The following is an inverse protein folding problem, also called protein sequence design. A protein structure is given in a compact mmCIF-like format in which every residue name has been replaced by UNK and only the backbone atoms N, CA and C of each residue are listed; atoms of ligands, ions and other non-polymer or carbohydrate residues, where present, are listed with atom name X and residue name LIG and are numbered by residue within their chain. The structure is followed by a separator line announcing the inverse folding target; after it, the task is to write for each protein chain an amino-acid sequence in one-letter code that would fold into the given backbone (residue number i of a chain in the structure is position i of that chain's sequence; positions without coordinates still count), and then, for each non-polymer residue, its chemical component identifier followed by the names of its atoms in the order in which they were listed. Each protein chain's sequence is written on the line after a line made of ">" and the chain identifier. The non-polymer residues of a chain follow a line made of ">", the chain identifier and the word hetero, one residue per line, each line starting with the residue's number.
data_IF_101356433893
#
_entry.id   IF_101356433893
#
_cell.length_a   1.000
_cell.length_b   1.000
_cell.length_c   1.000
_cell.angle_alpha   90.00
_cell.angle_beta   90.00
_cell.angle_gamma   90.00
#
_symmetry.space_group_name_H-M   'P 1'
#
loop_
_entity.id
_entity.type
_entity.pdbx_description
1 polymer ?
#
# COMPACT_ATOMS: atom_id res chain seq x y z
N UNK A 1 28.94 0.11 6.03
CA UNK A 1 28.33 0.28 5.02
C UNK A 1 27.61 -0.93 4.94
N UNK A 2 26.50 -1.06 4.87
CA UNK A 2 25.11 -1.49 4.53
C UNK A 2 23.99 -0.67 5.04
N UNK A 3 23.31 -0.37 4.46
CA UNK A 3 22.25 0.57 4.39
C UNK A 3 21.21 0.28 4.90
N UNK A 4 20.50 0.81 6.15
CA UNK A 4 19.01 0.56 6.93
C UNK A 4 18.22 0.85 5.95
N UNK A 5 17.44 -0.04 5.05
CA UNK A 5 16.18 0.03 4.68
C UNK A 5 15.13 0.91 5.98
N UNK A 6 14.78 1.65 5.73
CA UNK A 6 14.12 2.13 6.83
C UNK A 6 12.52 2.05 6.09
N UNK A 7 11.52 1.36 6.95
CA UNK A 7 10.28 1.18 6.77
C UNK A 7 9.34 2.21 6.23
N UNK A 8 9.03 2.48 5.35
CA UNK A 8 7.97 3.38 4.54
C UNK A 8 7.20 2.19 4.10
N UNK A 9 6.40 2.07 5.61
CA UNK A 9 4.66 1.71 5.43
C UNK A 9 3.93 2.52 4.04
N UNK A 10 3.69 1.66 2.76
CA UNK A 10 3.18 2.08 1.92
C UNK A 10 1.91 1.76 2.22
N UNK A 11 0.85 2.50 2.31
CA UNK A 11 -0.06 3.04 2.33
C UNK A 11 -1.09 2.10 1.04
N UNK A 12 -2.14 1.48 1.24
CA UNK A 12 -2.48 0.99 0.13
C UNK A 12 -3.36 1.80 -0.93
N UNK A 13 -3.86 1.76 -1.94
CA UNK A 13 -4.85 2.78 -2.40
C UNK A 13 -6.28 2.68 -1.70
N UNK A 14 -6.43 3.81 -0.61
CA UNK A 14 -7.88 4.40 -0.12
C UNK A 14 -9.05 3.21 -0.58
N UNK A 15 -9.47 3.13 -2.16
CA UNK A 15 -10.50 2.61 -2.35
C UNK A 15 -10.27 1.15 -2.83
N UNK A 16 -8.91 0.49 -3.61
CA UNK A 16 -8.44 -1.07 -3.17
C UNK A 16 -8.54 -1.32 -1.86
N UNK A 17 -8.38 -0.62 -0.68
CA UNK A 17 -7.91 -1.10 0.25
C UNK A 17 -9.68 -1.37 0.91
N UNK A 18 -10.66 -0.48 0.71
CA UNK A 18 -11.99 -0.28 0.83
C UNK A 18 -12.67 -1.50 0.05
N UNK A 19 -12.53 -2.21 -0.97
CA UNK A 19 -13.27 -2.85 -1.63
C UNK A 19 -12.53 -4.22 -1.03
N UNK A 20 -11.36 -4.53 -0.97
CA UNK A 20 -10.52 -5.69 -0.27
C UNK A 20 -11.02 -6.16 1.27
N UNK A 21 -10.92 -4.92 1.96
CA UNK A 21 -11.55 -5.12 3.27
C UNK A 21 -12.77 -5.24 3.37
N UNK A 22 -14.21 -4.77 2.70
CA UNK A 22 -15.16 -4.98 2.36
C UNK A 22 -15.34 -6.75 2.11
N UNK A 23 -14.56 -7.24 1.06
CA UNK A 23 -14.85 -8.49 1.04
C UNK A 23 -14.19 -9.39 2.06
N UNK A 24 -13.13 -9.07 2.65
CA UNK A 24 -12.74 -9.86 3.56
C UNK A 24 -13.85 -9.89 5.11
N UNK A 25 -14.51 -8.91 5.38
CA UNK A 25 -15.37 -8.51 6.35
C UNK A 25 -16.71 -9.29 5.94
N UNK A 26 -16.65 -9.38 4.22
CA UNK A 26 -18.04 -10.59 3.91
C UNK A 26 -17.36 -11.44 4.26
N UNK A 27 -16.37 -12.29 3.92
CA UNK A 27 -16.15 -13.51 4.20
C UNK A 27 -15.63 -13.90 5.59
N UNK A 28 -15.52 -13.07 6.34
CA UNK A 28 -15.53 -12.87 8.34
C UNK A 28 -17.03 -13.63 8.06
N UNK A 29 -17.99 -12.77 8.33
CA UNK A 29 -19.10 -13.18 8.25
C UNK A 29 -19.82 -14.39 7.80
N UNK A 30 -19.19 -14.55 6.55
CA UNK A 30 -19.88 -16.04 6.28
C UNK A 30 -19.41 -17.48 6.84
N UNK A 31 -17.91 -16.96 6.55
CA UNK A 31 -16.93 -18.12 7.75
C UNK A 31 -17.50 -18.00 8.98
N UNK A 32 -17.61 -17.13 10.04
CA UNK A 32 -17.77 -17.00 11.40
C UNK A 32 -19.27 -17.72 11.61
N UNK A 33 -20.56 -16.81 10.70
CA UNK A 33 -21.69 -17.65 10.76
C UNK A 33 -21.61 -19.36 10.61
N UNK A 34 -20.99 -19.93 9.57
CA UNK A 34 -20.55 -20.93 9.23
C UNK A 34 -19.94 -22.14 10.58
N UNK A 35 -19.00 -21.28 11.01
CA UNK A 35 -18.38 -21.73 12.60
C UNK A 35 -19.06 -21.99 13.48
N UNK A 36 -20.05 -20.88 13.91
CA UNK A 36 -21.03 -20.28 14.71
C UNK A 36 -22.27 -21.78 14.97
N UNK A 37 -22.89 -21.80 13.57
CA UNK A 37 -23.61 -22.80 13.53
C UNK A 37 -23.02 -24.26 13.53
N UNK A 38 -21.80 -24.64 13.25
CA UNK A 38 -21.04 -25.91 13.28
C UNK A 38 -20.80 -26.17 14.56
N UNK A 39 -20.51 -24.72 15.71
CA UNK A 39 -20.07 -25.11 16.44
C UNK A 39 -21.22 -25.36 17.89
N UNK A 40 -22.27 -24.97 17.28
CA UNK A 40 -23.45 -24.98 18.12
C UNK A 40 -23.84 -26.58 18.04
N UNK A 41 -23.94 -27.05 16.65
CA UNK A 41 -24.42 -28.41 16.44
C UNK A 41 -23.38 -29.74 17.39
N UNK A 42 -22.24 -29.34 17.36
CA UNK A 42 -21.75 -29.90 17.93
C UNK A 42 -21.23 -29.63 19.51
N UNK A 43 -21.85 -29.14 19.62
CA UNK A 43 -22.04 -28.80 21.42
C UNK A 43 -23.43 -29.73 21.97
N UNK A 44 -24.56 -29.32 21.34
CA UNK A 44 -25.52 -29.88 20.95
C UNK A 44 -25.24 -31.57 21.38
N UNK A 45 -24.10 -31.97 20.20
CA UNK A 45 -24.05 -33.38 19.81
C UNK A 45 -23.18 -34.02 21.30
N UNK A 46 -22.45 -33.31 21.77
CA UNK A 46 -21.43 -33.30 22.82
C UNK A 46 -22.60 -33.73 24.40
N UNK A 47 -23.41 -32.66 24.11
CA UNK A 47 -23.87 -32.12 25.52
C UNK A 47 -24.90 -33.67 25.46
N UNK A 48 -25.58 -34.51 24.51
CA UNK A 48 -26.33 -35.45 24.34
C UNK A 48 -25.36 -36.87 24.44
N UNK A 49 -24.16 -36.58 24.22
CA UNK A 49 -23.38 -37.87 24.75
C UNK A 49 -22.93 -37.71 25.82
N UNK A 50 -23.58 -37.16 26.79
CA UNK A 50 -22.93 -36.70 28.35
C UNK A 50 -21.78 -36.60 28.49
N UNK A 51 -21.08 -35.96 27.60
CA UNK A 51 -19.47 -35.38 27.39
C UNK A 51 -19.45 -34.02 27.79
N UNK A 52 -19.75 -33.63 29.24
CA UNK A 52 -19.87 -32.71 29.84
C UNK A 52 -18.79 -31.55 29.75
N UNK A 53 -17.34 -32.13 30.17
CA UNK A 53 -16.31 -31.00 29.68
C UNK A 53 -15.84 -31.04 28.09
N UNK A 54 -16.24 -31.68 26.84
CA UNK A 54 -16.03 -31.36 25.58
C UNK A 54 -16.84 -30.41 25.00
N UNK A 55 -17.87 -30.29 25.70
CA UNK A 55 -19.15 -29.63 25.20
C UNK A 55 -18.12 -27.81 25.28
N UNK A 56 -16.99 -27.72 26.65
CA UNK A 56 -16.82 -26.46 26.77
C UNK A 56 -16.47 -25.79 25.13
N UNK A 57 -15.10 -26.22 24.82
CA UNK A 57 -14.82 -25.33 23.72
C UNK A 57 -15.97 -25.36 22.51
N UNK A 58 -16.74 -25.98 22.30
CA UNK A 58 -17.79 -25.93 21.15
C UNK A 58 -18.35 -24.62 21.74
N UNK A 59 -19.10 -24.88 22.85
CA UNK A 59 -20.12 -24.06 23.50
C UNK A 59 -19.53 -22.66 23.49
N UNK A 60 -18.47 -22.55 24.02
CA UNK A 60 -17.22 -21.10 24.27
C UNK A 60 -17.01 -20.28 22.74
N UNK A 61 -17.04 -20.92 21.61
CA UNK A 61 -16.80 -20.23 20.03
C UNK A 61 -18.20 -19.84 19.76
N UNK A 62 -19.43 -20.64 20.36
CA UNK A 62 -20.84 -20.26 19.56
C UNK A 62 -21.05 -19.49 20.61
N UNK A 63 -20.79 -18.71 21.57
CA UNK A 63 -20.92 -18.00 22.06
C UNK A 63 -20.54 -16.15 22.02
N UNK A 64 -19.18 -16.84 21.80
CA UNK A 64 -18.23 -15.36 21.63
C UNK A 64 -18.01 -15.34 20.51
N UNK A 65 -18.07 -16.01 19.02
CA UNK A 65 -17.81 -15.60 18.31
C UNK A 65 -18.97 -14.49 17.38
N UNK A 66 -20.67 -14.54 18.06
CA UNK A 66 -21.70 -13.35 17.63
C UNK A 66 -21.09 -12.57 18.17
N UNK A 67 -20.74 -11.97 19.45
CA UNK A 67 -20.52 -11.08 20.13
C UNK A 67 -19.26 -10.06 19.08
N UNK A 68 -18.14 -10.94 18.72
CA UNK A 68 -17.09 -10.36 17.53
C UNK A 68 -17.69 -9.76 16.50
N UNK A 69 -18.07 -10.70 15.85
CA UNK A 69 -19.04 -10.08 14.38
C UNK A 69 -19.93 -9.32 14.85
N UNK A 70 -20.59 -8.86 16.26
CA UNK A 70 -21.16 -7.77 16.34
C UNK A 70 -20.59 -6.62 16.81
N UNK A 71 -19.83 -6.61 17.45
CA UNK A 71 -18.56 -5.70 17.28
C UNK A 71 -17.79 -4.92 16.03
N UNK A 72 -18.18 -5.82 14.75
CA UNK A 72 -17.58 -5.50 13.98
C UNK A 72 -18.47 -4.88 13.32
N UNK A 73 -19.72 -5.33 13.48
CA UNK A 73 -20.77 -4.74 12.72
C UNK A 73 -20.85 -3.34 13.32
N UNK A 74 -20.65 -3.04 14.98
CA UNK A 74 -21.12 -1.90 15.38
C UNK A 74 -19.69 -0.69 14.78
N UNK A 75 -18.77 -1.26 15.00
CA UNK A 75 -17.28 -0.78 14.22
C UNK A 75 -16.24 -1.32 13.62
N UNK A 76 -16.64 -0.57 11.90
CA UNK A 76 -15.57 -1.20 11.48
C UNK A 76 -14.06 -0.79 11.66
N UNK A 77 -14.09 0.13 12.18
CA UNK A 77 -12.42 0.63 12.57
C UNK A 77 -12.15 -0.77 13.71
N UNK A 78 -13.01 -1.10 14.33
CA UNK A 78 -11.99 -2.10 15.05
C UNK A 78 -11.76 -3.48 14.33
N UNK A 79 -11.89 -3.59 13.30
CA UNK A 79 -11.80 -4.88 12.69
C UNK A 79 -10.46 -5.89 12.88
N UNK A 80 -9.51 -4.76 13.12
CA UNK A 80 -8.12 -5.69 13.41
C UNK A 80 -7.83 -6.14 14.42
N UNK A 81 -8.99 -5.58 15.73
CA UNK A 81 -8.80 -5.99 17.43
C UNK A 81 -9.43 -7.27 16.75
N UNK A 82 -10.58 -7.41 16.11
CA UNK A 82 -11.73 -8.47 15.78
C UNK A 82 -11.09 -9.83 15.10
N UNK A 83 -10.54 -9.33 13.86
CA UNK A 83 -9.78 -10.54 13.51
C UNK A 83 -8.56 -11.14 14.47
N UNK A 84 -8.01 -10.31 15.28
CA UNK A 84 -7.06 -11.10 16.64
C UNK A 84 -7.78 -11.61 17.35
N UNK A 85 -9.45 -11.35 17.86
CA UNK A 85 -10.07 -11.97 18.50
C UNK A 85 -10.39 -13.20 18.35
N UNK A 86 -10.58 -13.26 16.72
CA UNK A 86 -10.90 -14.64 16.48
C UNK A 86 -10.11 -15.54 16.23
N UNK A 87 -8.69 -14.86 15.93
CA UNK A 87 -7.30 -16.12 15.67
C UNK A 87 -6.96 -16.78 17.23
N UNK A 88 -7.45 -15.50 18.43
CA UNK A 88 -7.44 -16.32 19.81
C UNK A 88 -8.07 -17.17 20.03
N UNK A 89 -9.60 -16.55 19.81
CA UNK A 89 -10.32 -17.65 20.01
C UNK A 89 -10.72 -19.41 19.30
N UNK A 90 -10.16 -19.22 18.29
CA UNK A 90 -9.65 -20.35 17.29
C UNK A 90 -8.44 -21.12 18.09
N UNK A 91 -7.51 -20.09 18.51
CA UNK A 91 -5.94 -20.93 19.30
C UNK A 91 -6.73 -21.65 20.75
N UNK A 92 -7.40 -20.34 21.46
CA UNK A 92 -7.68 -21.28 22.83
C UNK A 92 -8.90 -22.46 22.18
N UNK A 93 -9.25 -22.72 21.40
CA UNK A 93 -10.29 -23.85 21.38
C UNK A 93 -9.89 -25.38 20.66
N UNK A 94 -9.15 -25.12 20.04
CA UNK A 94 -7.56 -25.91 19.17
C UNK A 94 -6.86 -26.69 21.06
N UNK A 95 -6.48 -25.40 21.54
CA UNK A 95 -5.58 -26.03 23.22
C UNK A 95 -6.24 -26.65 23.54
N UNK A 96 -7.52 -26.03 24.16
CA UNK A 96 -8.51 -26.59 25.05
C UNK A 96 -8.94 -27.91 24.73
N UNK A 97 -9.41 -28.15 23.44
CA UNK A 97 -9.66 -29.62 22.25
C UNK A 97 -8.80 -30.50 22.70
N UNK A 98 -7.03 -30.32 22.31
CA UNK A 98 -5.99 -31.12 22.57
C UNK A 98 -6.27 -31.45 23.84
N UNK A 99 -6.34 -31.05 25.13
CA UNK A 99 -6.49 -31.17 26.38
C UNK A 99 -7.53 -32.19 26.65
N UNK A 100 -9.02 -31.84 26.33
CA UNK A 100 -10.19 -32.76 26.43
C UNK A 100 -10.89 -33.95 25.73
N UNK A 101 -10.58 -33.39 24.85
CA UNK A 101 -11.05 -34.43 23.30
C UNK A 101 -9.78 -35.27 22.31
N UNK A 102 -8.46 -35.43 22.82
CA UNK A 102 -7.92 -36.45 22.13
C UNK A 102 -8.05 -37.84 22.18
N UNK A 103 -8.50 -38.44 22.57
CA UNK A 103 -9.22 -40.02 22.20
C UNK A 103 -10.25 -40.03 21.22
N UNK A 104 -10.90 -39.03 20.38
CA UNK A 104 -11.37 -39.13 19.32
C UNK A 104 -10.71 -38.77 18.51
N UNK A 105 -10.80 -39.62 16.97
CA UNK A 105 -10.11 -38.97 15.41
C UNK A 105 -10.63 -38.00 14.76
N UNK A 106 -12.04 -38.03 15.07
CA UNK A 106 -13.19 -36.85 14.28
C UNK A 106 -12.31 -35.42 14.60
N UNK A 107 -11.41 -34.92 15.80
CA UNK A 107 -11.38 -34.09 16.23
C UNK A 107 -10.00 -33.37 15.37
N UNK A 108 -8.84 -34.40 14.96
CA UNK A 108 -7.63 -34.55 14.12
C UNK A 108 -7.32 -33.94 12.94
N UNK A 109 -8.60 -34.71 12.43
CA UNK A 109 -9.05 -34.27 11.02
C UNK A 109 -9.24 -32.76 10.69
N UNK A 110 -9.35 -31.96 11.66
CA UNK A 110 -9.74 -30.67 11.11
C UNK A 110 -8.17 -29.67 11.83
N UNK A 111 -7.46 -30.51 12.13
CA UNK A 111 -6.06 -29.70 12.22
C UNK A 111 -5.68 -29.20 11.34
N UNK A 112 -5.03 -29.61 10.09
CA UNK A 112 -4.74 -29.36 8.67
C UNK A 112 -5.16 -28.02 7.73
N UNK A 113 -6.39 -27.78 8.52
CA UNK A 113 -7.61 -26.32 8.25
C UNK A 113 -6.99 -25.19 8.98
N UNK A 114 -6.75 -25.35 9.85
CA UNK A 114 -6.54 -24.27 11.00
C UNK A 114 -5.33 -23.01 10.39
N UNK A 115 -3.96 -23.94 9.81
CA UNK A 115 -2.91 -22.91 9.82
C UNK A 115 -3.84 -21.84 8.63
N UNK A 116 -4.80 -21.95 7.82
CA UNK A 116 -5.10 -21.64 6.62
C UNK A 116 -5.76 -20.27 7.40
N UNK A 117 -6.34 -20.70 8.37
CA UNK A 117 -7.39 -18.97 9.13
C UNK A 117 -6.76 -18.77 9.63
N UNK A 118 -5.49 -18.84 9.79
CA UNK A 118 -4.47 -17.65 11.16
C UNK A 118 -3.95 -16.76 9.59
N UNK A 119 -3.34 -17.36 8.71
CA UNK A 119 -2.38 -17.04 7.22
C UNK A 119 -3.52 -16.08 6.88
N UNK A 120 -4.73 -15.95 6.90
CA UNK A 120 -6.09 -15.06 6.43
C UNK A 120 -6.60 -14.22 7.07
N UNK A 121 -6.59 -14.55 9.15
CA UNK A 121 -7.02 -13.25 10.30
C UNK A 121 -5.87 -12.38 10.25
N UNK A 122 -4.74 -12.81 10.55
CA UNK A 122 -3.76 -12.02 10.98
C UNK A 122 -2.51 -11.62 10.10
N UNK A 123 -2.11 -12.31 8.93
CA UNK A 123 -1.59 -11.97 7.87
C UNK A 123 0.16 -13.03 8.13
N UNK A 124 0.93 -12.29 6.89
CA UNK A 124 2.05 -12.77 6.87
C UNK A 124 2.64 -13.38 8.05
N UNK A 125 3.33 -12.22 8.40
CA UNK A 125 4.24 -12.17 9.84
C UNK A 125 3.49 -12.47 11.46
N UNK A 126 2.46 -12.45 11.41
CA UNK A 126 1.98 -12.61 12.25
C UNK A 126 1.68 -14.30 12.61
N UNK A 127 0.85 -14.71 11.55
CA UNK A 127 0.16 -15.92 11.06
C UNK A 127 1.36 -17.45 11.41
N UNK A 128 2.79 -17.27 11.38
CA UNK A 128 3.62 -18.20 11.94
C UNK A 128 4.01 -18.13 13.50
N UNK A 129 3.82 -16.91 13.80
CA UNK A 129 3.99 -16.76 15.78
C UNK A 129 2.66 -18.02 15.59
N UNK A 130 1.74 -17.62 15.41
CA UNK A 130 0.40 -18.08 16.01
C UNK A 130 0.51 -19.06 15.81
N UNK A 131 0.34 -19.90 14.87
CA UNK A 131 0.76 -21.61 13.96
C UNK A 131 1.66 -21.76 15.15
N UNK A 132 2.67 -21.62 15.24
CA UNK A 132 3.59 -22.50 16.20
C UNK A 132 3.07 -22.37 17.77
N UNK A 133 2.85 -21.55 18.60
CA UNK A 133 1.83 -21.69 19.39
C UNK A 133 0.74 -22.89 19.41
N UNK A 134 0.11 -22.40 18.28
CA UNK A 134 -0.56 -23.55 18.12
C UNK A 134 0.01 -25.27 18.12
N UNK A 135 0.74 -25.27 17.58
CA UNK A 135 2.02 -26.57 17.45
C UNK A 135 2.33 -26.84 18.15
N UNK A 136 3.04 -26.23 19.11
CA UNK A 136 3.28 -26.24 21.17
C UNK A 136 2.04 -26.96 21.62
N UNK A 137 0.70 -26.18 21.58
CA UNK A 137 -0.19 -26.75 22.56
C UNK A 137 -0.66 -27.62 22.03
N UNK A 138 -0.88 -28.23 20.88
CA UNK A 138 -1.39 -29.27 20.26
C UNK A 138 -0.62 -30.57 20.69
N UNK A 139 1.18 -30.57 20.84
CA UNK A 139 1.94 -31.34 21.20
C UNK A 139 2.12 -31.66 22.52
N UNK A 140 1.76 -30.43 23.48
CA UNK A 140 1.55 -30.30 24.65
C UNK A 140 0.13 -30.87 25.54
N UNK A 141 -0.85 -30.82 24.33
CA UNK A 141 -2.41 -31.20 24.95
C UNK A 141 -1.93 -33.25 24.88
N UNK A 142 -1.50 -33.78 23.67
CA UNK A 142 -1.34 -34.76 23.07
C UNK A 142 -0.72 -35.53 24.60
N UNK A 143 0.44 -34.76 24.82
CA UNK A 143 1.64 -35.50 26.14
C UNK A 143 0.65 -35.30 27.60
N UNK A 144 0.12 -34.67 27.77
CA UNK A 144 -0.42 -34.62 29.01
C UNK A 144 -1.73 -35.31 29.00
N UNK A 145 -2.69 -35.04 27.94
CA UNK A 145 -4.04 -36.13 27.97
C UNK A 145 -4.23 -37.01 28.23
N UNK A 146 -3.53 -38.43 28.82
CA UNK A 146 -2.98 -39.46 29.55
C UNK A 146 -3.46 -39.68 30.99
N UNK A 147 -2.61 -38.10 31.02
CA UNK A 147 -2.46 -37.76 32.96
C UNK A 147 -3.75 -36.92 33.15
N UNK A 148 -4.61 -35.98 32.29
CA UNK A 148 -5.60 -35.56 32.56
C UNK A 148 -7.03 -36.72 32.78
N UNK A 149 -7.04 -36.89 31.89
CA UNK A 149 -8.16 -37.67 31.15
C UNK A 149 -8.28 -39.16 32.06
N UNK A 150 -7.17 -39.68 32.69
CA UNK A 150 -7.10 -41.16 32.66
C UNK A 150 -7.46 -42.34 31.99
N UNK A 151 -7.62 -41.97 30.40
CA UNK A 151 -7.75 -42.68 29.29
C UNK A 151 -6.65 -42.69 28.03
N UNK A 152 -6.23 -43.21 27.18
CA UNK A 152 -5.12 -43.32 26.47
C UNK A 152 -6.17 -42.01 24.90
N UNK A 153 -4.68 -41.71 24.43
CA UNK A 153 -5.02 -40.33 23.35
C UNK A 153 -5.29 -41.33 22.07
N UNK A 154 -5.36 -40.99 21.04
CA UNK A 154 -5.18 -41.42 19.46
C UNK A 154 -4.15 -42.35 19.64
N UNK A 155 -4.31 -42.79 18.74
CA UNK A 155 -2.35 -43.80 18.75
C UNK A 155 -1.49 -43.15 17.82
N UNK A 156 -0.50 -42.80 18.36
CA UNK A 156 0.82 -41.75 18.30
C UNK A 156 0.48 -42.04 16.42
N UNK A 157 0.57 -43.19 15.48
CA UNK A 157 0.32 -43.04 14.40
C UNK A 157 -0.54 -41.75 13.74
N UNK A 158 -1.86 -41.96 14.13
CA UNK A 158 -2.41 -40.97 13.76
C UNK A 158 -2.43 -39.46 13.87
N UNK A 159 -1.98 -39.47 15.48
CA UNK A 159 -1.63 -38.05 15.60
C UNK A 159 -0.26 -37.40 14.86
N UNK A 160 1.25 -38.43 14.39
CA UNK A 160 2.12 -37.98 14.07
C UNK A 160 1.60 -37.57 12.40
N UNK A 161 0.76 -38.08 11.84
CA UNK A 161 -0.13 -38.18 10.25
C UNK A 161 -0.27 -37.01 10.08
N UNK A 162 -1.28 -36.22 11.36
CA UNK A 162 -1.91 -35.29 11.37
C UNK A 162 -1.35 -34.22 11.72
N UNK A 163 -0.25 -34.10 12.83
CA UNK A 163 0.92 -33.04 12.89
C UNK A 163 1.57 -32.81 11.38
N UNK A 164 2.08 -33.88 10.83
CA UNK A 164 2.40 -33.71 9.64
C UNK A 164 2.22 -32.99 8.70
N UNK A 165 0.59 -33.09 8.45
CA UNK A 165 -0.79 -32.78 7.41
C UNK A 165 -0.61 -31.40 8.00
N UNK A 166 -0.68 -30.72 9.35
CA UNK A 166 -0.37 -29.40 9.81
C UNK A 166 0.57 -29.15 9.48
N UNK A 167 1.76 -29.43 9.41
CA UNK A 167 2.88 -28.05 9.17
C UNK A 167 2.92 -28.55 7.67
N UNK A 168 2.76 -29.32 6.83
CA UNK A 168 2.58 -29.18 5.48
C UNK A 168 1.59 -28.14 5.07
N UNK A 169 0.13 -27.83 5.79
CA UNK A 169 -0.27 -26.77 5.63
C UNK A 169 0.19 -25.54 5.92
N UNK A 170 0.88 -25.16 6.87
CA UNK A 170 1.75 -23.89 7.06
C UNK A 170 2.82 -23.86 6.14
N UNK A 171 3.51 -24.89 5.73
CA UNK A 171 4.47 -24.05 4.39
C UNK A 171 3.87 -24.07 3.23
N UNK A 172 2.48 -24.75 2.70
CA UNK A 172 2.08 -24.55 1.52
C UNK A 172 1.44 -22.88 1.68
N UNK A 173 0.73 -23.04 2.66
CA UNK A 173 -0.13 -20.98 3.00
C UNK A 173 1.28 -20.46 3.16
N UNK A 174 2.09 -20.64 3.77
CA UNK A 174 2.90 -20.09 3.79
C UNK A 174 3.54 -19.30 2.54
N UNK A 175 3.75 -20.66 1.88
CA UNK A 175 4.40 -20.39 0.23
C UNK A 175 3.70 -19.15 -0.67
N UNK A 176 2.15 -19.91 -0.41
CA UNK A 176 0.92 -19.56 -1.24
C UNK A 176 0.71 -17.71 -1.09
N UNK A 177 0.76 -17.58 0.34
CA UNK A 177 1.01 -16.07 1.01
C UNK A 177 1.96 -14.85 -0.04
N UNK A 178 2.95 -15.62 0.15
CA UNK A 178 4.24 -14.97 0.23
C UNK A 178 4.03 -14.49 -1.32
N UNK A 179 4.12 -15.61 -2.22
CA UNK A 179 3.56 -15.41 -3.92
C UNK A 179 2.34 -14.24 -4.05
N UNK A 180 1.65 -14.57 -3.44
CA UNK A 180 1.02 -13.67 -3.95
C UNK A 180 1.01 -12.22 -3.09
N UNK A 181 1.97 -11.85 -2.13
CA UNK A 181 2.30 -10.38 -1.68
C UNK A 181 3.09 -9.99 -2.90
N UNK A 182 4.02 -11.16 -3.34
CA UNK A 182 5.26 -10.78 -4.12
C UNK A 182 4.68 -10.29 -5.65
N UNK A 183 3.16 -10.93 -6.21
CA UNK A 183 2.98 -10.42 -7.08
C UNK A 183 2.11 -9.40 -7.47
N UNK A 184 1.22 -9.07 -6.18
CA UNK A 184 0.96 -7.58 -6.05
C UNK A 184 1.73 -6.74 -6.26
N UNK A 185 2.95 -6.73 -5.48
CA UNK A 185 4.10 -5.72 -4.95
C UNK A 185 4.50 -5.44 -6.72
N UNK A 186 4.80 -6.70 -7.56
CA UNK A 186 5.27 -6.71 -9.24
C UNK A 186 4.14 -5.78 -9.75
N UNK A 187 3.02 -6.12 -9.94
CA UNK A 187 1.83 -4.96 -10.29
C UNK A 187 1.94 -4.19 -10.05
N UNK A 188 1.89 -3.64 -8.65
CA UNK A 188 1.97 -1.89 -8.26
C UNK A 188 3.22 -1.38 -8.70
N UNK A 189 4.43 -1.73 -9.01
CA UNK A 189 5.95 -1.75 -9.50
C UNK A 189 5.64 -1.49 -11.02
N UNK A 190 4.32 -2.31 -11.50
CA UNK A 190 4.13 -2.44 -13.47
C UNK A 190 2.75 -1.05 -13.91
N UNK A 191 2.88 -0.82 -13.06
CA UNK A 191 1.48 0.60 -12.90
C UNK A 191 2.30 1.39 -13.36
N UNK A 192 1.91 2.01 -14.60
CA UNK A 192 2.68 3.07 -15.57
C UNK A 192 1.87 4.55 -15.08
N UNK A 193 0.61 4.41 -13.86
CA UNK A 193 0.18 5.44 -13.68
C UNK A 193 -0.09 5.59 -12.46
N UNK A 194 -0.15 6.98 -12.24
CA UNK A 194 -0.89 7.32 -10.45
C UNK A 194 -1.95 6.87 -10.24
N UNK A 195 -2.51 5.89 -9.47
CA UNK A 195 -3.90 6.02 -9.03
C UNK A 195 -4.64 7.01 -8.55
N UNK A 196 -4.03 7.98 -7.93
CA UNK A 196 -4.67 8.93 -7.62
C UNK A 196 -4.69 10.13 -8.40
N UNK A 197 -4.23 10.46 -9.18
CA UNK A 197 -3.64 11.45 -9.84
C UNK A 197 -3.84 11.38 -11.54
N UNK A 198 -3.98 10.43 -11.73
CA UNK A 198 -3.45 9.68 -13.17
C UNK A 198 -2.39 10.20 -14.08
N UNK A 199 -1.45 10.72 -13.28
CA UNK A 199 -0.32 11.04 -13.87
C UNK A 199 0.92 9.88 -14.11
N UNK A 200 1.48 9.61 -14.96
CA UNK A 200 3.02 8.95 -15.39
C UNK A 200 3.47 8.59 -13.68
N UNK A 201 3.59 7.42 -13.42
CA UNK A 201 4.50 7.10 -12.11
C UNK A 201 5.69 7.76 -12.44
N UNK A 202 6.75 8.28 -11.68
CA UNK A 202 7.83 8.25 -11.12
C UNK A 202 9.02 7.35 -12.70
N UNK A 203 8.68 6.49 -12.78
CA UNK A 203 9.82 5.50 -13.17
C UNK A 203 9.30 5.48 -14.87
N UNK A 204 8.37 5.20 -14.98
CA UNK A 204 7.13 5.08 -16.15
C UNK A 204 7.71 7.02 -16.98
N UNK A 205 7.74 7.70 -16.30
CA UNK A 205 7.85 9.22 -16.37
C UNK A 205 9.52 9.63 -16.74
N UNK A 206 10.34 9.07 -16.12
CA UNK A 206 11.76 9.05 -16.43
C UNK A 206 12.70 8.42 -17.47
N UNK A 207 11.69 7.38 -17.69
CA UNK A 207 12.15 6.25 -19.04
C UNK A 207 11.46 7.14 -20.28
N UNK A 208 10.49 7.98 -20.41
CA UNK A 208 9.86 8.53 -21.51
C UNK A 208 10.84 9.82 -21.60
N UNK A 209 11.22 10.59 -20.48
CA UNK A 209 12.07 12.21 -20.49
C UNK A 209 13.65 11.65 -21.14
N UNK A 210 13.74 10.29 -20.82
CA UNK A 210 15.16 9.55 -21.11
C UNK A 210 15.06 9.31 -22.95
N UNK A 211 13.91 8.99 -23.41
CA UNK A 211 13.82 8.82 -24.63
C UNK A 211 13.25 9.78 -25.48
N UNK A 212 13.37 11.06 -24.85
CA UNK A 212 12.92 12.64 -25.74
C UNK A 212 14.09 13.28 -25.82
N UNK A 213 14.73 13.06 -24.50
CA UNK A 213 16.32 13.46 -24.62
C UNK A 213 17.03 12.56 -25.77
N UNK A 214 17.25 11.23 -25.58
CA UNK A 214 17.82 10.69 -27.04
C UNK A 214 17.36 11.28 -28.23
N UNK A 215 15.75 11.43 -28.45
CA UNK A 215 15.43 12.20 -29.61
C UNK A 215 15.80 13.50 -30.17
N UNK A 216 15.76 14.77 -28.91
CA UNK A 216 16.52 15.44 -28.80
C UNK A 216 18.26 15.54 -29.32
N UNK A 217 18.73 14.90 -28.70
CA UNK A 217 19.82 14.67 -29.56
C UNK A 217 20.48 13.87 -30.59
N UNK A 218 19.50 13.23 -31.41
CA UNK A 218 19.46 13.15 -32.83
C UNK A 218 18.90 14.30 -33.54
N UNK A 219 18.18 15.24 -33.18
CA UNK A 219 17.33 15.92 -33.91
C UNK A 219 17.06 17.43 -32.73
N UNK A 220 18.26 17.86 -32.93
CA UNK A 220 18.35 19.27 -32.21
C UNK A 220 17.03 20.40 -32.39
N UNK A 221 16.66 20.34 -33.64
CA UNK A 221 14.88 20.74 -33.68
C UNK A 221 13.60 20.84 -32.79
N UNK A 222 13.76 19.92 -32.49
CA UNK A 222 12.78 18.95 -31.41
C UNK A 222 13.18 19.37 -29.74
N UNK A 223 13.10 20.41 -29.80
CA UNK A 223 12.92 20.96 -27.78
C UNK A 223 12.82 20.38 -27.18
N UNK A 224 13.42 19.80 -26.29
CA UNK A 224 12.16 19.41 -25.01
C UNK A 224 12.43 20.26 -23.61
N UNK A 225 11.05 20.92 -23.12
CA UNK A 225 10.62 21.66 -21.97
C UNK A 225 10.66 20.33 -20.85
N UNK A 226 11.22 20.46 -19.43
CA UNK A 226 11.21 20.23 -18.31
C UNK A 226 10.46 21.18 -17.37
N UNK A 227 9.23 20.74 -16.59
CA UNK A 227 8.41 21.81 -15.84
C UNK A 227 8.70 21.31 -14.16
N UNK A 228 9.52 21.48 -13.30
CA UNK A 228 9.29 20.68 -12.05
C UNK A 228 8.86 21.74 -11.13
N UNK A 229 7.32 21.03 -10.67
CA UNK A 229 6.31 22.17 -10.01
C UNK A 229 6.55 21.24 -8.33
N UNK A 230 5.99 22.12 -7.42
CA UNK A 230 5.69 21.11 -5.89
C UNK A 230 4.25 22.30 -5.62
N UNK A 231 3.65 21.68 -4.80
CA UNK A 231 2.42 22.24 -4.33
C UNK A 231 2.93 23.05 -2.95
N UNK A 232 2.76 24.34 -3.06
CA UNK A 232 3.55 25.42 -2.19
C UNK A 232 2.28 25.01 -1.06
N UNK A 233 3.50 24.58 0.44
CA UNK A 233 2.93 24.36 2.20
C UNK A 233 1.86 23.09 2.21
N UNK A 234 1.98 22.10 1.06
CA UNK A 234 1.25 21.17 0.89
C UNK A 234 1.54 20.61 2.45
N UNK A 235 2.73 19.92 2.91
CA UNK A 235 2.46 19.77 4.64
C UNK A 235 2.18 20.13 5.29
N UNK A 236 1.29 21.86 5.70
CA UNK A 236 0.47 22.33 6.45
C UNK A 236 -0.68 22.07 5.82
N UNK A 237 -1.02 22.01 4.78
CA UNK A 237 -2.17 21.42 4.44
C UNK A 237 -2.87 19.74 4.93
N UNK A 238 -1.94 19.20 5.11
CA UNK A 238 -2.22 17.78 5.22
C UNK A 238 -2.14 18.21 7.00
N UNK A 239 -1.00 19.10 7.61
CA UNK A 239 -1.24 18.89 9.69
C UNK A 239 -2.47 19.42 9.64
N UNK A 240 -2.88 20.36 9.24
CA UNK A 240 -4.45 21.40 9.50
C UNK A 240 -5.64 20.64 9.38
N UNK A 241 -5.89 19.72 7.82
CA UNK A 241 -7.07 19.94 7.46
C UNK A 241 -7.02 18.26 7.17
N UNK A 242 -6.12 17.61 7.69
CA UNK A 242 -5.68 16.03 7.55
C UNK A 242 -5.12 15.51 5.59
N UNK A 243 -4.86 14.24 6.11
CA UNK A 243 -4.25 13.81 5.34
C UNK A 243 -5.48 13.37 3.59
N UNK A 244 -6.86 13.14 4.00
CA UNK A 244 -7.92 13.30 2.61
C UNK A 244 -8.01 14.53 2.00
N UNK A 245 -7.80 15.57 2.92
CA UNK A 245 -7.76 17.12 2.37
C UNK A 245 -6.50 17.24 1.48
N UNK A 246 -5.51 16.54 1.60
CA UNK A 246 -4.68 16.53 0.84
C UNK A 246 -4.44 15.83 0.01
N UNK A 247 -5.30 14.65 -0.38
CA UNK A 247 -5.73 14.26 -1.25
C UNK A 247 -6.08 14.81 -2.37
N UNK A 248 -7.37 15.07 -1.85
CA UNK A 248 -8.29 16.08 -3.01
C UNK A 248 -7.46 17.28 -3.57
N UNK A 249 -6.86 17.83 -3.09
CA UNK A 249 -5.60 18.82 -3.23
C UNK A 249 -4.79 18.23 -4.24
N UNK A 250 -4.23 17.19 -4.22
CA UNK A 250 -3.76 16.56 -5.50
C UNK A 250 -4.27 16.10 -6.58
N UNK A 251 -5.32 15.73 -6.49
CA UNK A 251 -6.35 15.49 -7.57
C UNK A 251 -6.94 16.47 -8.62
N UNK A 252 -7.18 17.64 -7.69
CA UNK A 252 -7.47 18.78 -8.12
C UNK A 252 -6.79 19.79 -8.71
N UNK A 253 -5.30 19.70 -8.21
CA UNK A 253 -3.96 20.00 -9.23
C UNK A 253 -3.79 19.46 -10.62
N UNK A 254 -3.49 17.86 -10.17
CA UNK A 254 -3.42 17.15 -11.56
C UNK A 254 -4.55 17.55 -12.58
N UNK A 255 -5.84 17.29 -11.91
CA UNK A 255 -7.34 17.73 -12.97
C UNK A 255 -6.78 19.26 -13.42
N UNK A 256 -6.52 20.02 -13.02
CA UNK A 256 -5.76 21.52 -13.87
C UNK A 256 -4.86 21.51 -14.72
N UNK A 257 -3.81 20.81 -14.44
CA UNK A 257 -2.93 20.09 -15.13
C UNK A 257 -3.42 19.42 -16.44
N UNK A 258 -4.19 18.44 -16.17
CA UNK A 258 -4.80 17.38 -17.30
C UNK A 258 -5.63 18.56 -18.65
N UNK A 259 -6.48 19.26 -17.68
CA UNK A 259 -7.02 20.08 -18.63
C UNK A 259 -6.40 20.94 -19.64
N UNK A 260 -5.33 21.48 -19.05
CA UNK A 260 -4.61 22.43 -20.10
C UNK A 260 -3.25 21.64 -20.85
N UNK A 261 -2.62 20.85 -20.91
CA UNK A 261 -2.10 20.02 -21.39
C UNK A 261 -1.88 19.35 -22.91
N UNK A 262 -1.39 19.04 -24.08
CA UNK A 262 -1.83 18.70 -25.08
C UNK A 262 -1.59 17.52 -25.17
N UNK A 263 -1.84 16.77 -26.27
CA UNK A 263 -1.89 15.20 -26.62
C UNK A 263 0.24 14.76 -26.58
N UNK A 264 0.64 15.88 -27.23
CA UNK A 264 1.91 15.44 -26.83
C UNK A 264 3.11 15.97 -25.61
N UNK A 265 2.36 16.33 -24.33
CA UNK A 265 2.77 16.40 -23.51
C UNK A 265 2.81 15.38 -22.48
N UNK A 266 3.47 15.17 -21.57
CA UNK A 266 3.58 13.78 -20.28
C UNK A 266 3.32 14.41 -19.24
N UNK A 267 2.16 14.04 -18.62
CA UNK A 267 2.11 14.24 -16.99
C UNK A 267 2.76 13.44 -15.89
N UNK A 268 3.65 13.70 -14.86
CA UNK A 268 4.12 12.95 -14.55
C UNK A 268 4.46 13.12 -12.59
N UNK A 269 3.85 12.24 -11.58
CA UNK A 269 4.11 12.29 -10.63
C UNK A 269 5.67 11.22 -10.00
N UNK A 270 6.21 12.20 -9.23
CA UNK A 270 7.71 12.41 -9.06
C UNK A 270 7.69 11.83 -7.42
N UNK A 271 7.06 12.41 -6.81
CA UNK A 271 6.35 12.11 -5.51
C UNK A 271 5.19 12.44 -4.85
N UNK A 272 5.40 12.41 -3.49
CA UNK A 272 3.99 12.86 -2.53
C UNK A 272 3.41 14.42 -3.32
N UNK A 273 3.97 15.42 -3.55
CA UNK A 273 3.33 17.33 -3.58
C UNK A 273 4.15 17.76 -4.91
N UNK A 274 5.56 16.42 -5.92
CA UNK A 274 6.13 17.05 -6.66
C UNK A 274 5.67 16.33 -8.12
N UNK A 275 5.71 17.24 -8.86
CA UNK A 275 4.92 16.79 -10.53
C UNK A 275 6.15 17.42 -11.28
N UNK A 276 6.02 16.46 -12.57
CA UNK A 276 7.23 17.19 -13.80
C UNK A 276 6.30 16.81 -14.71
N UNK A 277 5.98 17.98 -16.13
CA UNK A 277 5.78 18.17 -17.02
C UNK A 277 6.82 18.60 -18.10
N UNK A 278 6.55 17.24 -19.33
CA UNK A 278 7.54 17.42 -20.34
C UNK A 278 6.70 17.75 -21.25
N UNK A 279 7.29 18.79 -21.94
CA UNK A 279 6.55 19.71 -23.26
C UNK A 279 7.67 19.59 -24.50
N UNK A 280 7.31 18.79 -25.32
CA UNK A 280 8.18 17.95 -26.52
C UNK A 280 8.20 18.83 -27.96
N UNK A 281 8.50 19.79 -28.34
CA UNK A 281 8.58 20.09 -29.92
C UNK A 281 8.12 21.80 -29.69
N UNK A 282 7.94 22.42 -28.41
CA UNK A 282 7.27 24.00 -28.63
C UNK A 282 8.53 25.00 -28.40
N UNK A 283 8.20 26.02 -28.68
CA UNK A 283 9.11 27.27 -28.45
C UNK A 283 9.26 27.23 -27.42
N UNK A 284 10.23 28.35 -26.48
CA UNK A 284 10.17 28.72 -25.30
C UNK A 284 8.82 29.48 -24.55
N UNK A 285 8.51 30.43 -25.71
CA UNK A 285 7.06 31.32 -25.17
C UNK A 285 6.07 30.51 -25.06
N UNK A 286 6.13 29.61 -25.96
CA UNK A 286 4.53 28.17 -25.89
C UNK A 286 4.68 27.61 -24.70
N UNK A 287 5.74 27.06 -24.06
CA UNK A 287 5.88 26.24 -23.01
C UNK A 287 5.98 27.35 -21.69
N UNK A 288 6.40 28.47 -21.96
CA UNK A 288 6.10 28.81 -20.99
C UNK A 288 4.39 29.61 -20.38
N UNK A 289 4.34 29.86 -21.86
CA UNK A 289 2.67 30.63 -21.82
C UNK A 289 1.87 29.60 -20.90
N UNK A 290 1.80 28.17 -21.34
CA UNK A 290 1.45 26.98 -20.87
C UNK A 290 1.87 27.00 -19.21
N UNK A 291 3.31 27.03 -18.99
CA UNK A 291 3.26 26.85 -17.78
C UNK A 291 2.55 27.95 -16.77
N UNK A 292 2.43 29.06 -17.15
CA UNK A 292 2.10 30.18 -16.56
C UNK A 292 0.15 30.27 -16.24
N UNK A 293 -0.11 29.66 -17.46
CA UNK A 293 -1.90 28.98 -17.97
C UNK A 293 -2.22 27.83 -16.48
N UNK A 294 -1.08 26.76 -16.86
CA UNK A 294 -1.34 25.75 -15.57
C UNK A 294 -0.92 26.36 -13.99
N UNK A 295 -0.20 27.40 -13.87
CA UNK A 295 0.23 28.00 -12.29
C UNK A 295 -1.33 28.75 -11.79
N UNK A 296 -2.01 29.82 -13.36
CA UNK A 296 -3.22 30.99 -12.78
C UNK A 296 -3.81 29.59 -12.46
N UNK A 297 -4.31 28.60 -13.48
CA UNK A 297 -5.52 27.72 -13.29
C UNK A 297 -5.47 27.00 -12.01
N UNK A 298 -4.48 26.61 -11.52
CA UNK A 298 -4.43 25.98 -10.19
C UNK A 298 -4.68 26.78 -8.82
N UNK A 299 -4.02 28.26 -8.97
CA UNK A 299 -4.55 28.94 -7.86
C UNK A 299 -5.51 29.63 -8.11
N UNK A 300 -6.41 29.81 -9.13
CA UNK A 300 -7.99 30.16 -9.46
C UNK A 300 -9.15 28.53 -8.93
N UNK A 301 -8.61 27.49 -9.49
CA UNK A 301 -9.81 26.39 -9.35
C UNK A 301 -9.59 25.49 -8.53
N UNK A 302 -8.19 25.58 -7.80
CA UNK A 302 -8.05 24.75 -6.58
C UNK A 302 -7.74 25.51 -4.94
N UNK A 303 -8.95 25.16 -4.60
CA UNK A 303 -9.28 25.52 -3.28
C UNK A 303 -9.21 24.72 -2.11
N UNK A 304 -8.91 24.92 -0.88
CA UNK A 304 -8.61 24.57 0.69
C UNK A 304 -10.04 24.45 1.01
N UNK A 305 -10.48 23.58 1.88
CA UNK A 305 -12.13 23.89 2.50
C UNK A 305 -12.45 24.98 2.91
N UNK A 306 -11.55 26.11 3.58
CA UNK A 306 -11.53 27.19 4.41
C UNK A 306 -11.60 28.13 3.41
N UNK A 307 -11.71 27.88 1.41
CA UNK A 307 -11.81 28.63 0.45
C UNK A 307 -10.61 29.80 0.15
N UNK A 308 -9.09 29.43 0.73
CA UNK A 308 -8.00 29.69 0.19
C UNK A 308 -7.38 28.97 -0.71
N UNK A 309 -6.62 29.33 -1.51
CA UNK A 309 -6.19 28.92 -2.67
C UNK A 309 -4.73 27.79 -2.50
N UNK A 310 -4.78 27.44 -3.13
CA UNK A 310 -3.70 26.19 -3.26
C UNK A 310 -2.96 26.77 -4.42
N UNK A 311 -1.15 27.09 -3.95
CA UNK A 311 -0.28 27.41 -5.28
C UNK A 311 0.82 26.09 -5.57
N UNK A 312 1.45 26.79 -6.82
CA UNK A 312 2.84 26.06 -7.02
C UNK A 312 3.82 26.97 -7.43
N UNK A 313 5.25 26.27 -6.69
CA UNK A 313 6.45 26.98 -6.80
C UNK A 313 6.61 26.00 -8.48
N UNK A 314 7.18 26.58 -8.95
CA UNK A 314 7.56 26.38 -10.38
C UNK A 314 9.37 26.31 -11.15
N UNK A 315 9.94 25.38 -11.32
CA UNK A 315 11.21 25.63 -12.13
C UNK A 315 10.86 25.02 -13.85
N UNK A 316 11.22 25.79 -14.79
CA UNK A 316 11.00 25.86 -16.47
C UNK A 316 12.55 25.59 -16.95
N UNK A 317 12.97 24.56 -17.59
CA UNK A 317 14.08 24.50 -18.08
C UNK A 317 14.21 23.77 -19.23
N UNK A 318 14.84 23.92 -20.31
CA UNK A 318 15.37 23.33 -21.50
C UNK A 318 16.44 22.10 -21.49
N UNK A 319 15.92 21.03 -21.94
CA UNK A 319 16.95 20.00 -22.32
C UNK A 319 18.03 20.85 -22.87
N UNK A 320 19.44 20.22 -22.32
CA UNK A 320 20.49 20.72 -23.79
C UNK A 320 21.16 19.40 -24.14
N UNK A 321 21.66 19.49 -25.33
CA UNK A 321 22.11 18.19 -25.86
C UNK A 321 23.14 17.97 -25.36
N UNK A 322 23.33 16.56 -25.32
CA UNK A 322 23.92 15.79 -24.51
C UNK A 322 24.07 15.63 -22.62
N UNK A 323 23.23 16.91 -22.13
CA UNK A 323 23.03 16.86 -20.76
C UNK A 323 22.69 15.46 -20.40
N UNK A 324 23.10 14.78 -19.16
CA UNK A 324 22.80 13.87 -18.54
C UNK A 324 21.37 14.15 -17.43
N UNK A 325 20.69 13.38 -17.33
CA UNK A 325 19.35 13.19 -16.66
C UNK A 325 19.07 13.78 -15.13
N UNK A 326 20.49 13.58 -14.42
CA UNK A 326 20.54 14.06 -13.20
C UNK A 326 20.86 14.91 -13.35
N UNK A 327 21.32 15.87 -14.34
CA UNK A 327 21.95 17.22 -14.52
C UNK A 327 20.29 18.23 -14.86
N UNK A 328 19.69 17.80 -15.78
CA UNK A 328 18.21 18.16 -15.93
C UNK A 328 17.52 18.49 -14.99
N UNK A 329 17.19 17.89 -14.19
CA UNK A 329 16.46 17.56 -13.14
C UNK A 329 16.86 18.23 -12.11
N UNK A 330 18.55 18.66 -12.04
CA UNK A 330 19.01 19.21 -10.65
C UNK A 330 18.54 20.59 -11.41
N UNK A 331 18.86 21.00 -12.37
CA UNK A 331 18.64 22.09 -13.20
C UNK A 331 17.20 23.03 -12.79
N UNK A 332 16.74 21.96 -13.26
CA UNK A 332 14.65 22.35 -12.65
C UNK A 332 14.54 22.36 -11.04
N UNK A 333 15.35 21.75 -10.31
CA UNK A 333 14.92 21.50 -8.84
C UNK A 333 15.31 23.18 -8.25
N UNK A 334 16.89 23.77 -8.69
CA UNK A 334 17.06 24.78 -8.23
C UNK A 334 16.35 26.01 -9.03
N UNK A 335 15.47 25.93 -9.77
CA UNK A 335 14.47 27.09 -10.54
C UNK A 335 13.73 27.20 -10.15
N UNK A 336 12.82 25.49 -9.38
CA UNK A 336 11.69 25.44 -8.40
C UNK A 336 12.20 26.15 -7.04
N UNK A 337 13.42 25.67 -6.48
CA UNK A 337 13.87 26.51 -5.55
C UNK A 337 14.01 27.49 -5.26
N UNK A 338 14.35 28.63 -6.45
CA UNK A 338 14.45 29.80 -6.41
C UNK A 338 13.00 30.48 -6.32
N UNK A 339 12.24 30.07 -6.62
CA UNK A 339 10.55 29.86 -6.80
C UNK A 339 10.03 30.45 -5.77
N UNK A 340 10.35 29.10 -4.50
CA UNK A 340 10.03 29.38 -3.42
C UNK A 340 10.88 30.03 -2.64
N UNK A 341 11.82 30.44 -2.81
CA UNK A 341 12.49 31.48 -1.97
C UNK A 341 11.92 33.01 -2.41
N UNK A 342 11.84 33.27 -3.34
CA UNK A 342 11.23 34.69 -4.15
C UNK A 342 9.33 34.50 -3.39
N UNK A 343 9.23 33.90 -2.66
CA UNK A 343 7.83 34.11 -2.17
C UNK A 343 6.37 32.91 -3.28
N UNK A 344 7.04 32.22 -3.35
CA UNK A 344 6.47 31.00 -4.02
C UNK A 344 5.22 31.53 -5.59
N UNK A 345 4.10 30.70 -5.56
CA UNK A 345 3.24 31.09 -6.54
C UNK A 345 3.55 31.49 -7.90
N UNK A 346 4.88 31.06 -7.98
CA UNK A 346 5.78 31.81 -9.28
C UNK A 346 6.51 30.19 -10.28
N UNK A 347 7.05 30.88 -11.66
CA UNK A 347 7.67 30.48 -12.35
C UNK A 347 8.99 30.99 -12.53
N UNK A 348 10.12 30.26 -12.02
CA UNK A 348 11.48 30.82 -12.31
C UNK A 348 12.14 29.75 -13.63
N UNK A 349 12.84 30.44 -14.33
CA UNK A 349 13.06 30.10 -15.85
C UNK A 349 14.86 30.33 -15.97
N UNK A 350 15.46 29.51 -17.18
CA UNK A 350 16.60 30.13 -18.12
C UNK A 350 16.28 30.45 -19.08
N UNK A 351 16.92 31.68 -19.53
CA UNK A 351 16.76 32.14 -20.93
C UNK A 351 17.30 30.60 -22.12
N UNK A 352 17.09 30.46 -22.62
CA UNK A 352 17.76 29.36 -23.79
C UNK A 352 18.72 29.48 -24.37
N UNK A 353 19.72 28.99 -24.27
CA UNK A 353 20.82 29.33 -24.87
C UNK A 353 20.65 29.34 -26.72
N UNK A 354 20.61 30.42 -27.42
CA UNK A 354 20.57 30.45 -29.00
C UNK A 354 22.31 29.60 -29.53
N UNK A 355 22.11 28.88 -30.37
CA UNK A 355 23.16 27.48 -30.50
C UNK A 355 24.54 28.03 -30.68
N UNK A 356 25.59 27.35 -30.63
CA UNK A 356 26.77 27.74 -30.75
C UNK A 356 27.84 27.33 -29.88
N UNK A 357 28.60 26.31 -30.40
CA UNK A 357 29.81 25.42 -29.41
C UNK A 357 29.91 25.14 -27.83
N UNK A 358 29.77 24.11 -27.33
CA UNK A 358 30.00 23.88 -26.36
C UNK A 358 31.80 24.32 -25.87
N UNK A 359 31.90 25.19 -25.25
CA UNK A 359 33.50 25.34 -24.50
C UNK A 359 33.30 25.12 -23.41
N UNK A 360 33.84 24.29 -22.73
CA UNK A 360 33.50 23.69 -21.08
C UNK A 360 34.20 25.02 -20.37
N UNK A 361 33.35 25.77 -19.53
CA UNK A 361 33.76 26.57 -18.70
C UNK A 361 32.80 27.19 -17.82
N UNK A 362 32.48 26.35 -16.51
CA UNK A 362 31.31 26.61 -15.46
C UNK A 362 31.79 27.97 -15.05
N UNK A 363 31.52 29.20 -15.55
CA UNK A 363 30.62 30.62 -14.77
C UNK A 363 30.85 30.44 -13.59
N UNK A 364 31.14 30.94 -11.95
CA UNK A 364 30.45 30.77 -11.34
C UNK A 364 28.88 31.02 -11.28
N UNK A 365 28.35 32.09 -11.55
CA UNK A 365 27.08 32.46 -11.76
C UNK A 365 26.76 33.27 -12.88
N UNK A 366 26.52 32.75 -13.99
CA UNK A 366 25.29 33.54 -14.94
C UNK A 366 24.31 33.53 -13.79
N UNK A 367 23.81 34.74 -13.59
CA UNK A 367 22.31 35.30 -12.75
C UNK A 367 21.26 34.64 -14.01
N UNK A 368 20.35 33.94 -13.35
CA UNK A 368 19.39 33.82 -14.53
C UNK A 368 18.16 35.29 -14.64
N UNK A 369 17.82 35.30 -15.64
CA UNK A 369 16.55 35.74 -15.61
C UNK A 369 15.33 35.49 -14.93
N UNK A 370 15.77 35.36 -13.54
CA UNK A 370 15.34 34.54 -12.53
C UNK A 370 14.02 35.64 -12.14
N UNK A 371 12.57 34.74 -12.74
CA UNK A 371 11.46 35.36 -12.88
C UNK A 371 10.95 37.11 -12.84
#
# INVERSE_FOLDING_TARGET
>A
MTTGDSDSYMHPDPEEDKDFLKDRIRFLYISGTIGIASSAIMAFIEFHRDEFFRVIPSTLFSIIAPFLLFSLYRDRKSYRNVLTGFAGLILFQQILGAFLSFNEVLMIIWYPVFPLTYFFLLGYQKALLWNAAAVIGIIAGYLSFPFLNHIPPVSFPIFLSSLFAYLVAVILAWYHYGVIHTYQNRLKKEALVDSLTGAMVRKAGLGHLSTLMTQNDRNPEMTVFVVLMDIDNFKAINDQDGHQTGDQVLIQVAASIHRSIGKSDSFIRLGGEEFLLLIPGQSFDTAHSLTEKIRKQIEGDVKRSDGSGVTVSIGLTQYRVGETLSSLLHRADNLMYSAKKMGKNRICWETPKKGGNFSAEPSPFPQPEIC
#
